data_IF_143661749156
#
_entry.id   IF_143661749156
#
_cell.length_a   1.000
_cell.length_b   1.000
_cell.length_c   1.000
_cell.angle_alpha   90.00
_cell.angle_beta   90.00
_cell.angle_gamma   90.00
#
_symmetry.space_group_name_H-M   'P 1'
#
loop_
_entity.id
_entity.type
_entity.pdbx_description
1 polymer ?
#
# COMPACT_ATOMS: atom_id res chain seq x y z
N UNK A 1 11.49 -18.25 -1.08
CA UNK A 1 11.57 -18.83 -2.57
C UNK A 1 11.76 -17.78 -3.75
N UNK A 2 12.35 -18.56 -4.44
CA UNK A 2 12.85 -17.40 -5.76
C UNK A 2 10.77 -16.95 -6.70
N UNK A 3 11.35 -15.54 -6.54
CA UNK A 3 9.69 -15.12 -7.12
C UNK A 3 10.00 -15.80 -8.57
N UNK A 4 8.37 -16.90 -8.76
CA UNK A 4 7.67 -17.14 -9.75
C UNK A 4 7.66 -16.35 -10.85
N UNK A 5 8.46 -15.96 -12.17
CA UNK A 5 8.04 -15.87 -13.52
C UNK A 5 7.90 -16.80 -14.26
N UNK A 6 6.46 -16.58 -15.63
CA UNK A 6 6.02 -17.13 -15.89
C UNK A 6 7.10 -16.80 -17.67
N UNK A 7 7.43 -16.02 -17.81
CA UNK A 7 8.08 -15.73 -18.68
C UNK A 7 9.56 -14.18 -18.32
N UNK A 8 10.49 -14.19 -19.15
CA UNK A 8 11.49 -13.06 -18.56
C UNK A 8 12.29 -12.98 -19.92
N UNK A 9 12.34 -11.86 -20.25
CA UNK A 9 12.87 -11.42 -21.32
C UNK A 9 13.83 -9.94 -21.05
N UNK A 10 15.00 -10.61 -21.67
CA UNK A 10 16.29 -9.22 -20.67
C UNK A 10 17.10 -8.68 -21.78
N UNK A 11 16.76 -7.67 -22.19
CA UNK A 11 17.54 -6.84 -23.03
C UNK A 11 18.39 -6.01 -22.44
N UNK A 12 20.25 -6.21 -22.58
CA UNK A 12 20.98 -5.13 -22.61
C UNK A 12 21.63 -4.62 -24.17
N UNK A 13 21.29 -3.53 -24.32
CA UNK A 13 22.13 -2.46 -25.25
C UNK A 13 22.78 -1.35 -24.64
N UNK A 14 23.58 -1.29 -25.05
CA UNK A 14 24.65 -0.38 -24.56
C UNK A 14 24.95 0.08 -22.77
N UNK A 15 24.40 1.19 -22.31
CA UNK A 15 24.31 1.18 -20.87
C UNK A 15 23.36 1.44 -20.34
N UNK A 16 22.40 0.28 -20.98
CA UNK A 16 20.64 -0.07 -20.44
C UNK A 16 20.53 -1.52 -20.30
N UNK A 17 20.12 -1.81 -19.21
CA UNK A 17 19.25 -3.14 -19.17
C UNK A 17 18.04 -3.09 -19.01
N UNK A 18 16.95 -3.50 -19.65
CA UNK A 18 15.80 -3.98 -19.81
C UNK A 18 15.30 -5.14 -19.00
N UNK A 19 14.16 -5.32 -18.06
CA UNK A 19 13.94 -6.46 -17.34
C UNK A 19 12.13 -6.44 -17.84
N UNK A 20 12.04 -7.18 -18.21
CA UNK A 20 10.32 -7.95 -18.80
C UNK A 20 9.67 -8.79 -17.99
N UNK A 21 8.82 -8.94 -17.26
CA UNK A 21 8.24 -10.34 -16.74
C UNK A 21 6.94 -10.52 -16.65
N UNK A 22 6.93 -11.33 -16.49
CA UNK A 22 5.01 -11.55 -16.04
C UNK A 22 4.98 -12.91 -15.22
N UNK A 23 4.00 -12.79 -14.52
CA UNK A 23 3.47 -13.78 -13.80
C UNK A 23 1.79 -13.81 -13.38
N UNK A 24 1.20 -14.58 -14.30
CA UNK A 24 -0.36 -14.40 -14.40
C UNK A 24 -0.62 -13.22 -15.23
N UNK A 25 -1.64 -12.73 -14.38
CA UNK A 25 -1.99 -11.48 -14.65
C UNK A 25 -0.96 -10.20 -14.39
N UNK A 26 0.17 -10.48 -13.82
CA UNK A 26 1.17 -9.69 -12.86
C UNK A 26 1.95 -9.23 -14.13
N UNK A 27 2.52 -8.14 -14.08
CA UNK A 27 3.52 -7.23 -15.36
C UNK A 27 5.16 -6.86 -14.65
N UNK A 28 6.13 -7.14 -14.93
CA UNK A 28 7.11 -6.25 -13.94
C UNK A 28 8.20 -5.77 -15.00
N UNK A 29 8.29 -5.02 -15.30
CA UNK A 29 9.32 -3.41 -16.18
C UNK A 29 10.05 -3.34 -15.31
N UNK A 30 11.67 -3.59 -15.59
CA UNK A 30 12.53 -3.01 -14.52
C UNK A 30 13.79 -2.15 -15.74
N UNK A 31 14.07 -1.27 -15.51
CA UNK A 31 14.96 -0.24 -16.33
C UNK A 31 16.43 0.31 -16.02
N UNK A 32 17.11 -0.40 -16.38
CA UNK A 32 18.55 0.00 -15.53
C UNK A 32 19.28 0.83 -16.11
N UNK A 33 19.57 2.32 -15.96
CA UNK A 33 19.99 3.21 -16.95
C UNK A 33 21.01 4.24 -16.09
N UNK A 34 22.59 4.46 -16.67
CA UNK A 34 23.19 4.81 -15.51
C UNK A 34 23.43 4.81 -13.99
N UNK A 35 22.95 3.36 -13.89
CA UNK A 35 23.28 3.11 -12.25
C UNK A 35 22.28 3.26 -11.75
N UNK A 36 21.03 4.09 -12.25
CA UNK A 36 19.68 4.07 -11.65
C UNK A 36 18.75 3.05 -12.09
N UNK A 37 17.94 2.51 -11.19
CA UNK A 37 17.12 1.60 -11.60
C UNK A 37 15.54 1.73 -11.37
N UNK A 38 14.62 1.70 -12.40
CA UNK A 38 13.24 2.27 -12.85
C UNK A 38 12.23 1.13 -12.70
N UNK A 39 11.79 1.06 -11.79
CA UNK A 39 10.49 -0.05 -11.47
C UNK A 39 9.38 -0.06 -11.81
N UNK A 40 7.82 -0.68 -12.71
CA UNK A 40 7.09 -0.62 -12.85
C UNK A 40 6.14 -1.82 -13.12
N UNK A 41 5.38 -2.16 -11.85
CA UNK A 41 5.19 -3.46 -11.70
C UNK A 41 3.65 -3.24 -11.74
N UNK A 42 2.81 -4.19 -12.28
CA UNK A 42 1.37 -3.88 -12.73
C UNK A 42 0.44 -4.91 -12.07
N UNK A 43 -0.68 -4.91 -11.61
CA UNK A 43 -1.69 -5.91 -11.58
C UNK A 43 -1.61 -6.81 -10.85
N UNK A 44 -0.32 -7.11 -9.73
CA UNK A 44 -0.43 -7.85 -8.63
C UNK A 44 -1.66 -8.28 -7.86
N UNK A 45 -2.14 -9.93 -7.74
CA UNK A 45 -2.92 -9.66 -6.84
C UNK A 45 -2.37 -9.43 -5.06
N UNK A 46 -3.63 -9.01 -3.96
CA UNK A 46 -3.65 -9.69 -2.39
C UNK A 46 -2.25 -10.94 -2.38
N UNK A 47 -3.17 -12.26 -3.28
CA UNK A 47 -2.33 -13.44 -2.46
C UNK A 47 -0.65 -13.35 -3.17
N UNK A 48 -0.44 -12.23 -4.27
CA UNK A 48 0.75 -12.59 -4.62
C UNK A 48 1.12 -11.38 -3.41
N UNK A 49 1.08 -10.09 -2.68
CA UNK A 49 1.31 -9.53 -1.76
C UNK A 49 1.83 -10.27 -0.75
N UNK A 50 0.05 -11.28 -0.19
CA UNK A 50 0.94 -12.25 1.18
C UNK A 50 1.97 -13.09 1.04
N UNK A 51 2.17 -13.39 -0.38
CA UNK A 51 3.20 -14.47 -0.70
C UNK A 51 4.31 -13.92 -0.66
N UNK A 52 4.68 -12.72 -0.83
CA UNK A 52 5.75 -12.02 -1.04
C UNK A 52 6.70 -11.42 0.73
N UNK A 53 5.40 -11.11 1.46
CA UNK A 53 5.51 -10.63 2.68
C UNK A 53 5.41 -11.97 3.77
N UNK A 54 5.21 -12.46 3.43
CA UNK A 54 5.06 -14.32 4.44
C UNK A 54 3.76 -13.62 5.33
N UNK A 55 2.84 -12.97 4.87
CA UNK A 55 2.15 -12.77 5.95
C UNK A 55 0.42 -12.84 5.31
N UNK A 56 -0.97 -12.68 5.95
CA UNK A 56 -1.56 -12.92 5.32
C UNK A 56 -1.93 -11.42 5.67
N UNK A 57 -1.49 -10.35 5.07
CA UNK A 57 -2.01 -8.73 5.02
C UNK A 57 -3.01 -8.44 4.77
N UNK A 58 -3.34 -8.76 3.28
CA UNK A 58 -4.38 -8.22 2.74
C UNK A 58 -5.46 -9.64 2.09
N UNK A 59 -7.02 -9.08 1.60
CA UNK A 59 -7.36 -9.28 1.16
C UNK A 59 -7.67 -9.34 -0.43
N UNK A 60 -7.99 -9.95 -1.10
CA UNK A 60 -8.08 -9.60 -2.97
C UNK A 60 -7.57 -8.57 -2.93
N UNK A 61 -7.86 -7.56 -4.31
CA UNK A 61 -7.39 -6.40 -4.75
C UNK A 61 -6.22 -6.37 -5.83
N UNK A 62 -6.28 -5.41 -6.50
CA UNK A 62 -5.05 -5.04 -7.72
C UNK A 62 -3.90 -3.94 -7.24
N UNK A 63 -2.70 -4.22 -7.58
CA UNK A 63 -1.52 -3.49 -6.92
C UNK A 63 -0.80 -3.23 -8.39
N UNK A 64 -0.60 -1.82 -8.12
CA UNK A 64 0.69 -1.12 -8.91
C UNK A 64 1.59 -0.26 -8.44
N UNK A 65 3.02 -1.05 -8.60
CA UNK A 65 3.98 -0.10 -7.58
C UNK A 65 4.59 0.27 -9.27
N UNK A 66 5.26 1.94 -8.97
CA UNK A 66 6.41 2.83 -9.86
C UNK A 66 7.19 2.85 -8.66
N UNK A 67 8.46 2.85 -9.10
CA UNK A 67 9.39 3.68 -8.64
C UNK A 67 10.61 4.00 -9.13
N UNK A 68 11.38 4.45 -8.68
CA UNK A 68 13.08 4.45 -9.14
C UNK A 68 14.24 4.16 -7.60
N UNK A 69 15.14 3.79 -7.82
CA UNK A 69 16.47 3.45 -6.95
C UNK A 69 17.39 4.10 -7.50
N UNK A 70 17.44 5.44 -7.04
CA UNK A 70 18.54 6.56 -7.50
C UNK A 70 19.25 7.22 -5.80
N UNK A 71 20.64 6.73 -6.18
CA UNK A 71 21.54 7.32 -4.78
C UNK A 71 21.14 6.78 -3.64
N UNK A 72 20.75 5.69 -3.47
CA UNK A 72 20.14 4.29 -2.62
C UNK A 72 19.02 4.43 -2.17
N UNK A 73 18.36 5.61 -2.29
CA UNK A 73 17.13 5.65 -2.64
C UNK A 73 16.21 5.47 -2.86
N UNK A 74 15.00 4.22 -2.68
CA UNK A 74 13.99 4.13 -3.55
C UNK A 74 12.56 4.90 -3.21
N UNK A 75 12.50 5.56 -4.49
CA UNK A 75 11.43 6.07 -4.01
C UNK A 75 10.06 5.72 -5.04
N UNK A 76 8.98 5.73 -5.08
CA UNK A 76 8.19 4.84 -5.85
C UNK A 76 6.17 5.31 -5.05
N UNK A 77 5.52 4.98 -5.97
CA UNK A 77 4.32 4.99 -5.77
C UNK A 77 3.05 3.70 -5.68
N UNK A 78 2.70 3.31 -4.56
CA UNK A 78 1.85 1.98 -4.37
C UNK A 78 0.42 2.36 -4.29
N UNK A 79 -0.43 2.13 -5.94
CA UNK A 79 -1.43 2.27 -6.19
C UNK A 79 -2.52 0.96 -5.58
N UNK A 80 -3.15 0.46 -4.97
CA UNK A 80 -4.12 -0.22 -5.25
C UNK A 80 -5.81 -0.03 -5.39
N UNK A 81 -6.43 -1.23 -5.36
CA UNK A 81 -7.79 -1.20 -5.73
C UNK A 81 -8.26 -2.54 -5.13
N UNK A 82 -9.86 -2.38 -4.70
CA UNK A 82 -10.53 -3.16 -3.93
C UNK A 82 -10.10 -4.44 -3.25
N UNK A 83 -9.48 -3.83 -2.04
CA UNK A 83 -8.72 -4.70 -1.17
C UNK A 83 -9.41 -4.79 -0.04
N UNK A 84 -8.89 -5.72 1.31
CA UNK A 84 -9.20 -5.50 2.71
C UNK A 84 -8.08 -5.83 3.03
N UNK A 85 -7.92 -5.22 4.57
CA UNK A 85 -6.86 -5.42 5.47
C UNK A 85 -7.46 -6.44 6.40
N UNK A 86 -6.77 -6.87 6.36
CA UNK A 86 -7.30 -8.17 7.41
C UNK A 86 -7.62 -8.34 8.55
N UNK A 87 -5.91 -6.99 9.09
CA UNK A 87 -5.85 -7.25 10.43
C UNK A 87 -6.46 -6.33 11.03
N UNK A 88 -7.21 -6.39 12.05
CA UNK A 88 -7.74 -5.46 13.15
C UNK A 88 -6.87 -4.97 14.49
N UNK A 89 -6.32 -5.73 14.91
CA UNK A 89 -4.80 -4.81 15.00
C UNK A 89 -4.21 -3.74 15.03
N UNK A 90 -3.87 -4.08 13.79
CA UNK A 90 -3.27 -2.49 12.56
C UNK A 90 -4.06 -1.59 12.80
N UNK A 91 -5.63 -2.02 12.16
CA UNK A 91 -6.89 -0.98 12.99
C UNK A 91 -6.77 -0.48 13.87
N UNK A 92 -6.98 -0.83 15.29
CA UNK A 92 -6.81 -0.63 16.41
C UNK A 92 -5.62 0.37 16.68
N UNK A 93 -4.47 0.17 16.22
CA UNK A 93 -3.17 0.73 16.67
C UNK A 93 -3.57 2.06 15.52
N UNK A 94 -3.86 2.17 14.58
CA UNK A 94 -4.13 3.32 13.56
C UNK A 94 -5.26 4.18 14.26
N UNK A 95 -6.33 3.51 14.69
CA UNK A 95 -7.56 4.49 15.60
C UNK A 95 -6.63 5.16 16.45
N UNK A 96 -5.76 4.30 17.69
CA UNK A 96 -4.99 5.05 18.71
C UNK A 96 -3.99 6.31 18.15
N UNK A 97 -3.99 6.11 16.74
CA UNK A 97 -2.98 7.63 15.94
C UNK A 97 -3.95 8.28 15.64
N UNK A 98 -5.67 8.12 14.80
CA UNK A 98 -6.56 9.18 15.03
C UNK A 98 -6.41 10.27 15.52
N UNK A 99 -5.88 11.33 15.88
CA UNK A 99 -5.98 12.64 16.93
C UNK A 99 -7.31 13.28 17.34
N UNK A 100 -8.28 12.35 16.35
CA UNK A 100 -9.45 13.45 16.65
C UNK A 100 -11.02 13.01 16.45
N UNK A 101 -11.11 11.92 16.31
CA UNK A 101 -12.67 10.93 16.88
C UNK A 101 -12.68 10.39 18.09
N UNK A 102 -14.22 10.66 18.97
CA UNK A 102 -14.62 10.07 20.01
C UNK A 102 -14.62 8.38 19.71
N UNK A 103 -13.35 7.65 19.61
CA UNK A 103 -12.99 6.20 19.26
C UNK A 103 -14.22 4.76 19.54
N UNK A 104 -15.34 5.26 20.10
CA UNK A 104 -16.49 3.81 20.31
C UNK A 104 -17.68 4.21 19.63
N UNK A 105 -17.85 5.39 18.91
CA UNK A 105 -19.20 5.35 18.11
C UNK A 105 -19.30 4.55 16.72
N UNK A 106 -18.19 5.33 15.84
CA UNK A 106 -18.27 4.57 14.66
C UNK A 106 -17.89 2.69 14.49
N UNK A 107 -17.61 2.00 15.45
CA UNK A 107 -17.38 0.82 15.74
C UNK A 107 -18.71 -0.31 16.06
N UNK A 108 -19.51 0.76 17.13
CA UNK A 108 -21.21 0.23 17.25
C UNK A 108 -21.48 -0.69 16.19
N UNK A 109 -21.47 -0.40 14.82
CA UNK A 109 -21.61 -0.95 13.90
C UNK A 109 -21.42 -2.44 14.27
N UNK A 110 -22.03 -3.35 14.10
CA UNK A 110 -21.57 -5.03 14.34
C UNK A 110 -20.75 -5.52 12.80
N UNK A 111 -21.30 -4.99 11.69
CA UNK A 111 -21.07 -5.00 10.76
C UNK A 111 -19.27 -4.49 9.56
N UNK A 112 -18.69 -3.71 11.12
CA UNK A 112 -17.46 -3.14 10.41
C UNK A 112 -16.49 -3.55 10.38
N UNK A 113 -16.45 -4.91 11.80
CA UNK A 113 -15.67 -5.64 12.36
C UNK A 113 -15.72 -6.69 11.49
N UNK A 114 -15.71 -8.01 10.59
CA UNK A 114 -15.97 -9.15 10.37
C UNK A 114 -15.22 -9.30 9.40
N UNK A 115 -14.77 -8.52 8.63
CA UNK A 115 -14.04 -8.63 7.18
C UNK A 115 -12.52 -7.60 6.79
N UNK A 116 -12.14 -6.74 8.01
CA UNK A 116 -11.35 -6.00 8.31
C UNK A 116 -11.70 -4.50 7.25
N UNK A 117 -10.66 -3.43 7.24
CA UNK A 117 -10.99 -2.05 6.96
C UNK A 117 -10.59 -2.12 5.17
N UNK A 118 -12.49 -2.38 4.52
CA UNK A 118 -12.10 -2.30 3.03
C UNK A 118 -11.86 -0.92 2.37
N UNK A 119 -11.12 -1.06 1.57
CA UNK A 119 -10.61 -0.10 0.36
C UNK A 119 -10.90 -0.18 -1.02
N UNK A 120 -11.86 0.81 -1.54
CA UNK A 120 -12.17 0.98 -3.05
C UNK A 120 -11.09 1.12 -3.66
N UNK A 121 -10.25 2.23 -3.27
CA UNK A 121 -8.70 2.89 -4.29
C UNK A 121 -7.74 3.23 -2.87
N UNK A 122 -6.70 3.00 -3.46
CA UNK A 122 -5.81 4.02 -2.13
C UNK A 122 -4.14 4.17 -3.02
N UNK A 123 -3.89 4.92 -2.59
CA UNK A 123 -2.48 4.79 -3.31
C UNK A 123 -1.57 5.79 -1.91
N UNK A 124 -0.14 5.62 -1.68
CA UNK A 124 0.67 5.37 -0.81
C UNK A 124 2.16 6.17 -1.73
N UNK A 125 2.78 7.28 -1.39
CA UNK A 125 3.59 7.83 -1.92
C UNK A 125 4.69 7.93 -0.91
N UNK A 126 6.10 7.40 -1.15
CA UNK A 126 6.68 7.14 -0.03
C UNK A 126 8.09 6.64 -0.88
N UNK A 127 9.41 6.98 0.05
CA UNK A 127 10.67 6.89 0.12
C UNK A 127 11.68 6.01 1.06
N UNK A 128 12.43 5.08 0.68
CA UNK A 128 12.96 4.23 1.50
C UNK A 128 14.50 4.20 1.46
N UNK A 129 14.93 4.31 2.36
CA UNK A 129 16.59 4.06 2.98
C UNK A 129 16.87 2.83 3.44
N UNK A 130 17.55 2.79 3.87
CA UNK A 130 18.30 1.39 4.57
C UNK A 130 17.65 1.66 6.32
N UNK A 131 17.71 3.25 6.60
CA UNK A 131 17.10 3.33 8.47
C UNK A 131 15.78 3.31 8.13
N UNK A 132 15.32 4.02 7.08
CA UNK A 132 13.86 4.72 7.34
C UNK A 132 13.02 4.47 6.40
N UNK A 133 11.77 4.55 6.38
CA UNK A 133 10.23 4.19 4.74
C UNK A 133 9.78 5.52 5.68
N UNK A 134 9.83 6.09 4.63
CA UNK A 134 9.06 7.58 4.74
C UNK A 134 7.77 7.62 3.96
N UNK A 135 6.80 7.95 4.56
CA UNK A 135 5.59 7.94 3.54
C UNK A 135 5.02 9.46 3.81
N UNK A 136 5.29 9.53 2.66
CA UNK A 136 5.26 11.39 2.46
C UNK A 136 3.41 11.49 1.95
N UNK A 137 2.85 10.76 1.37
CA UNK A 137 1.26 10.81 1.41
C UNK A 137 0.69 9.64 1.31
N UNK A 138 -0.41 9.07 2.45
CA UNK A 138 -0.97 7.82 2.65
C UNK A 138 -2.84 8.77 2.07
N UNK A 139 -3.45 7.91 1.02
CA UNK A 139 -4.98 8.33 0.46
C UNK A 139 -5.46 7.53 0.08
N UNK A 140 -6.60 7.04 1.46
CA UNK A 140 -7.16 5.98 1.20
C UNK A 140 -8.63 5.92 1.44
N UNK A 141 -9.47 5.32 0.06
CA UNK A 141 -10.75 5.50 -0.14
C UNK A 141 -11.59 4.23 0.37
N UNK A 142 -11.97 4.28 1.29
CA UNK A 142 -12.81 2.31 2.36
C UNK A 142 -14.18 3.09 1.57
N UNK A 143 -14.61 2.11 1.79
CA UNK A 143 -16.23 2.05 1.77
C UNK A 143 -16.75 2.59 3.37
N UNK A 144 -16.31 2.59 4.17
CA UNK A 144 -16.70 3.29 5.46
C UNK A 144 -15.83 4.63 5.88
N UNK A 145 -14.55 4.01 5.68
CA UNK A 145 -13.82 5.62 5.89
C UNK A 145 -12.76 6.32 5.19
N UNK A 146 -12.78 7.41 4.80
CA UNK A 146 -11.63 8.11 4.02
C UNK A 146 -10.85 8.57 4.99
N UNK A 147 -9.39 8.36 4.32
CA UNK A 147 -8.26 8.15 5.18
C UNK A 147 -7.07 8.89 4.50
N UNK A 148 -6.36 10.14 5.26
CA UNK A 148 -5.16 10.82 4.35
C UNK A 148 -4.33 10.86 5.71
N UNK A 149 -2.86 10.53 5.24
CA UNK A 149 -1.99 10.84 6.10
C UNK A 149 -0.42 10.64 5.61
N UNK A 150 0.41 10.63 6.67
CA UNK A 150 1.40 10.52 6.21
C UNK A 150 2.83 9.90 7.49
N UNK A 151 3.69 9.71 7.39
CA UNK A 151 4.49 9.48 8.66
C UNK A 151 6.05 9.04 8.21
N UNK A 152 6.76 8.17 9.20
CA UNK A 152 7.76 7.78 8.99
C UNK A 152 8.19 6.09 9.93
N UNK A 153 8.71 5.27 9.52
CA UNK A 153 9.15 4.16 9.91
C UNK A 153 11.11 4.05 10.00
N UNK A 154 10.83 3.91 11.40
CA UNK A 154 12.42 4.05 11.82
C UNK A 154 12.76 1.90 11.61
N UNK A 155 13.30 1.63 10.17
CA UNK A 155 13.97 0.00 10.30
C UNK A 155 14.07 -0.54 11.36
N UNK A 156 14.92 -0.77 11.55
CA UNK A 156 16.16 -0.97 12.87
C UNK A 156 15.62 -0.92 13.78
N UNK A 157 14.42 0.17 14.71
CA UNK A 157 14.35 0.00 15.74
C UNK A 157 13.12 0.01 16.29
N UNK A 158 12.06 -0.83 14.59
CA UNK A 158 10.88 -1.23 14.56
C UNK A 158 9.77 0.10 15.23
N UNK A 159 10.19 1.13 15.00
CA UNK A 159 9.46 2.19 15.44
C UNK A 159 8.53 3.17 14.36
N UNK A 160 6.78 3.02 14.97
CA UNK A 160 6.53 4.15 14.00
C UNK A 160 5.85 5.07 14.28
N UNK A 161 5.73 5.78 13.63
CA UNK A 161 5.19 7.43 13.50
C UNK A 161 4.58 7.75 12.83
N UNK A 162 3.11 7.68 12.47
CA UNK A 162 2.23 7.84 11.39
C UNK A 162 1.09 9.23 12.21
N UNK A 163 1.14 9.99 10.92
CA UNK A 163 0.11 10.92 11.30
C UNK A 163 -1.28 10.87 10.23
N UNK A 164 -2.21 10.18 10.69
CA UNK A 164 -3.77 9.71 9.94
C UNK A 164 -4.89 10.39 10.13
N UNK A 165 -5.35 10.79 9.25
CA UNK A 165 -6.96 11.60 9.70
C UNK A 165 -7.72 11.16 9.12
N UNK A 166 -9.40 10.88 9.29
CA UNK A 166 -10.25 10.18 8.63
C UNK A 166 -10.73 11.65 8.13
N UNK A 167 -10.91 11.86 7.05
CA UNK A 167 -11.23 12.70 6.35
C UNK A 167 -12.71 12.65 6.07
N UNK A 168 -13.62 11.37 5.77
CA UNK A 168 -15.01 11.31 6.03
C UNK A 168 -15.93 9.91 6.70
N UNK A 169 -16.59 10.40 7.19
CA UNK A 169 -17.48 8.78 7.80
C UNK A 169 -18.42 8.85 6.97
N UNK A 170 -18.87 7.99 6.13
CA UNK A 170 -19.29 7.70 5.14
C UNK A 170 -21.03 7.32 5.64
N UNK A 171 -20.92 6.42 6.85
CA UNK A 171 -21.96 6.09 7.56
C UNK A 171 -22.89 7.17 7.96
N UNK A 172 -22.30 8.45 8.48
CA UNK A 172 -22.56 9.49 9.20
C UNK A 172 -23.40 10.31 8.16
N UNK A 173 -22.75 10.69 6.94
CA UNK A 173 -23.13 11.51 6.05
C UNK A 173 -24.53 10.35 5.48
N UNK A 174 -24.52 9.53 4.91
CA UNK A 174 -26.27 9.01 4.61
C UNK A 174 -26.84 9.26 5.40
N UNK A 175 -26.46 9.13 7.23
CA UNK A 175 -27.85 9.91 7.95
C UNK A 175 -28.56 11.05 7.42
N UNK A 176 -27.45 12.11 7.87
CA UNK A 176 -27.52 13.29 7.69
C UNK A 176 -28.07 13.87 6.49
N UNK A 177 -28.02 13.10 5.47
CA UNK A 177 -28.27 13.35 4.20
C UNK A 177 -29.96 13.00 4.03
N UNK A 178 -30.12 12.43 4.88
CA UNK A 178 -31.66 11.93 5.06
C UNK A 178 -32.75 12.58 6.29
N UNK A 179 -32.36 13.61 6.63
CA UNK A 179 -32.97 14.67 7.52
C UNK A 179 -33.16 15.44 6.68
#
# INVERSE_FOLDING_TARGET
MPFPLENLDIVAQDDRVKIDGNYKNAMIMADLVHGALYLKAHNFSGDYINTILQKDFVEGGLFTLIGALEDQVFNGELKFQNTSLKNFALMQNMINLINTIPSLIVFRNPHLGANGYQIKKGSVVFGITKEYLGLEKIDLIGKTLDIAGNGIIELDKNKLDLNLEVSTIKALSNVLNKI
#
